data_IF_862346739791
#
_entry.id   IF_862346739791
#
_cell.length_a   1.000
_cell.length_b   1.000
_cell.length_c   1.000
_cell.angle_alpha   90.00
_cell.angle_beta   90.00
_cell.angle_gamma   90.00
#
_symmetry.space_group_name_H-M   'P 1'
#
loop_
_entity.id
_entity.type
_entity.pdbx_description
1 polymer ?
#
# COMPACT_ATOMS: atom_id res chain seq x y z
N UNK A 1 -23.68 0.52 10.27
CA UNK A 1 -22.88 0.12 8.79
C UNK A 1 -23.74 -1.29 8.29
N UNK A 2 -24.35 -1.07 6.84
CA UNK A 2 -24.96 -1.78 6.35
C UNK A 2 -24.50 -3.19 5.77
N UNK A 3 -24.46 -4.06 5.27
CA UNK A 3 -23.25 -5.06 4.54
C UNK A 3 -24.05 -4.73 2.80
N UNK A 4 -24.24 -3.59 2.83
CA UNK A 4 -23.91 -3.33 1.28
C UNK A 4 -22.73 -2.23 0.67
N UNK A 5 -21.76 -2.04 1.38
CA UNK A 5 -20.19 -1.31 0.65
C UNK A 5 -19.31 -2.20 0.68
N UNK A 6 -19.27 -3.04 0.89
CA UNK A 6 -17.90 -4.21 0.75
C UNK A 6 -17.06 -3.99 -0.84
N UNK A 7 -16.77 -3.33 -1.10
CA UNK A 7 -15.89 -3.07 -2.76
C UNK A 7 -14.76 -4.27 -2.21
N UNK A 8 -14.53 -4.90 -3.11
CA UNK A 8 -12.98 -6.21 -3.44
C UNK A 8 -12.56 -5.06 -4.32
N UNK A 9 -11.28 -5.59 -4.21
CA UNK A 9 -10.28 -5.30 -4.96
C UNK A 9 -9.66 -6.77 -5.37
N UNK A 10 -8.70 -6.31 -7.02
CA UNK A 10 -7.64 -7.09 -7.18
C UNK A 10 -6.53 -6.52 -6.78
N UNK A 11 -5.28 -7.39 -6.92
CA UNK A 11 -4.16 -7.16 -7.05
C UNK A 11 -3.45 -6.70 -8.44
N UNK A 12 -3.05 -5.50 -8.71
CA UNK A 12 -2.96 -5.70 -10.36
C UNK A 12 -1.77 -6.78 -10.89
N UNK A 13 -0.81 -7.12 -10.43
CA UNK A 13 0.15 -7.99 -11.14
C UNK A 13 1.23 -8.09 -9.74
N UNK A 14 1.39 -9.45 -9.41
CA UNK A 14 2.32 -10.01 -8.51
C UNK A 14 3.53 -10.34 -8.82
N UNK A 15 3.73 -10.90 -10.42
CA UNK A 15 5.11 -11.01 -10.94
C UNK A 15 5.62 -9.59 -11.24
N UNK A 16 5.11 -8.67 -11.04
CA UNK A 16 5.81 -7.48 -10.80
C UNK A 16 5.76 -6.53 -9.80
N UNK A 17 5.73 -7.56 -8.59
CA UNK A 17 6.08 -6.50 -7.28
C UNK A 17 7.09 -5.87 -7.24
N UNK A 18 7.90 -4.95 -6.75
CA UNK A 18 8.52 -4.72 -6.24
C UNK A 18 8.55 -3.84 -4.80
N UNK A 19 9.66 -3.41 -4.25
CA UNK A 19 9.53 -2.94 -2.77
C UNK A 19 10.43 -1.48 -2.69
N UNK A 20 10.07 -0.65 -1.88
CA UNK A 20 11.18 0.32 -1.33
C UNK A 20 10.96 0.65 -0.51
N UNK A 21 11.92 0.87 0.76
CA UNK A 21 12.26 0.90 1.98
C UNK A 21 13.18 2.26 2.36
N UNK A 22 12.23 3.07 2.60
CA UNK A 22 12.55 5.13 2.52
C UNK A 22 13.15 4.65 4.23
N UNK A 23 14.67 4.62 4.66
CA UNK A 23 14.87 4.77 5.81
C UNK A 23 14.74 5.97 6.31
N UNK A 24 15.01 7.06 5.63
CA UNK A 24 14.74 8.57 6.44
C UNK A 24 13.41 8.57 6.93
N UNK A 25 12.50 8.21 5.89
CA UNK A 25 10.90 8.69 6.77
C UNK A 25 10.08 7.27 7.42
N UNK A 26 11.17 6.15 7.32
CA UNK A 26 10.34 5.14 7.62
C UNK A 26 9.11 4.88 7.08
N UNK A 27 9.42 4.38 5.54
CA UNK A 27 7.94 4.28 5.00
C UNK A 27 8.61 2.91 4.11
N UNK A 28 7.50 1.66 4.22
CA UNK A 28 7.64 0.72 3.11
C UNK A 28 6.50 1.11 1.62
N UNK A 29 7.08 1.05 0.50
CA UNK A 29 6.37 1.41 -0.51
C UNK A 29 6.24 -0.08 -0.78
N UNK A 30 5.72 -0.78 -1.26
CA UNK A 30 5.04 -1.85 -1.58
C UNK A 30 4.47 -1.30 -3.43
N UNK A 31 4.93 -1.70 -4.53
CA UNK A 31 4.00 -1.58 -5.73
C UNK A 31 3.60 -2.94 -6.49
N UNK A 32 2.68 -2.75 -7.84
CA UNK A 32 2.52 -3.79 -8.23
C UNK A 32 2.48 -3.61 -9.81
N UNK A 33 3.45 -3.30 -10.54
CA UNK A 33 3.68 -2.60 -11.84
C UNK A 33 5.41 -2.79 -12.37
N UNK A 34 5.75 -2.01 -13.53
CA UNK A 34 7.03 -1.58 -14.40
C UNK A 34 7.58 -0.51 -12.80
N UNK A 35 6.58 0.20 -12.91
CA UNK A 35 6.76 2.00 -12.24
C UNK A 35 5.54 2.08 -11.80
N UNK A 36 5.89 3.86 -10.57
CA UNK A 36 5.13 3.89 -10.28
C UNK A 36 3.48 4.46 -10.68
N UNK A 37 2.30 4.09 -11.01
CA UNK A 37 1.18 4.43 -11.30
C UNK A 37 0.26 5.56 -10.76
N UNK A 38 -0.24 6.41 -11.50
CA UNK A 38 -1.36 7.59 -10.55
C UNK A 38 -2.32 6.52 -10.22
N UNK A 39 -2.77 6.32 -8.87
CA UNK A 39 -3.95 5.35 -8.67
C UNK A 39 -5.15 6.68 -8.72
N UNK A 40 -6.38 5.92 -9.01
CA UNK A 40 -8.05 6.54 -8.85
C UNK A 40 -8.53 7.10 -7.74
N UNK A 41 -8.06 6.22 -7.27
CA UNK A 41 -8.51 6.32 -4.93
C UNK A 41 -7.46 6.13 -4.62
N UNK A 42 -7.10 5.87 -3.63
CA UNK A 42 -6.34 6.43 -2.21
C UNK A 42 -7.23 6.04 -1.22
N UNK A 43 -6.48 4.81 -0.22
CA UNK A 43 -7.43 4.12 0.99
C UNK A 43 -6.75 4.08 2.07
N UNK A 44 -6.87 5.29 2.70
CA UNK A 44 -6.13 5.50 4.25
C UNK A 44 -7.04 4.58 4.98
N UNK A 45 -6.39 3.41 5.27
CA UNK A 45 -6.86 2.74 6.67
C UNK A 45 -6.30 2.95 7.76
N UNK A 46 -7.05 2.85 9.43
CA UNK A 46 -6.51 3.05 10.54
C UNK A 46 -5.06 2.57 11.05
N UNK A 47 -4.56 2.06 10.31
CA UNK A 47 -3.44 1.24 11.12
C UNK A 47 -2.23 2.10 10.20
N UNK A 48 -1.91 3.13 9.84
CA UNK A 48 -0.92 3.84 9.02
C UNK A 48 -0.83 3.14 7.89
N UNK A 49 -1.76 2.61 7.18
CA UNK A 49 -1.58 2.29 5.44
C UNK A 49 -2.55 2.74 4.61
N UNK A 50 -1.67 2.93 3.72
CA UNK A 50 -2.58 3.77 2.71
C UNK A 50 -2.32 2.64 1.17
N UNK A 51 -3.97 2.44 0.75
CA UNK A 51 -3.80 1.45 -0.26
C UNK A 51 -4.12 2.01 -1.63
N UNK A 52 -3.17 2.12 -2.50
CA UNK A 52 -3.70 3.23 -4.16
C UNK A 52 -4.09 2.03 -4.89
N UNK A 53 -5.62 2.41 -5.60
CA UNK A 53 -6.42 1.63 -6.33
C UNK A 53 -6.41 2.44 -7.87
N UNK A 54 -6.42 1.90 -8.85
CA UNK A 54 -6.43 2.21 -10.15
C UNK A 54 -7.54 1.26 -10.60
N UNK A 55 -8.61 1.31 -11.26
CA UNK A 55 -9.38 0.52 -12.20
C UNK A 55 -9.82 -0.91 -10.98
N UNK A 56 -10.10 -0.93 -9.89
CA UNK A 56 -10.49 -1.86 -9.05
C UNK A 56 -9.19 -2.82 -8.48
N UNK A 57 -8.40 -1.99 -9.15
CA UNK A 57 -6.85 -3.04 -8.93
C UNK A 57 -6.03 -2.18 -8.01
N UNK A 58 -5.89 -3.05 -7.26
CA UNK A 58 -4.44 -2.88 -6.21
C UNK A 58 -2.83 -2.36 -6.87
N UNK A 59 -2.72 -0.99 -6.79
CA UNK A 59 -1.42 -0.63 -7.92
C UNK A 59 -0.16 -0.60 -6.76
N UNK A 60 -0.83 -0.37 -5.44
CA UNK A 60 0.28 0.26 -4.83
C UNK A 60 -0.13 0.08 -2.87
N UNK A 61 1.27 0.16 -2.39
CA UNK A 61 0.54 -0.15 -0.82
C UNK A 61 2.04 0.50 -0.32
N UNK A 62 1.34 1.88 0.57
CA UNK A 62 2.73 2.63 1.45
C UNK A 62 2.10 2.19 2.57
N UNK A 63 3.01 1.66 3.55
CA UNK A 63 3.07 1.07 5.19
C UNK A 63 4.02 2.53 5.32
N UNK A 64 3.30 3.57 6.56
CA UNK A 64 4.20 4.59 7.20
C UNK A 64 4.47 3.58 9.15
N UNK A 65 5.08 3.93 9.37
CA UNK A 65 6.03 3.68 10.62
C UNK A 65 6.36 2.13 10.52
N UNK A 66 6.89 1.51 9.72
CA UNK A 66 7.05 0.15 8.79
C UNK A 66 7.81 -0.35 10.25
N UNK A 67 9.09 0.14 10.60
CA UNK A 67 10.06 -0.07 11.77
C UNK A 67 9.55 -1.14 12.59
N UNK A 68 8.46 0.08 13.18
CA UNK A 68 7.66 -0.68 14.29
C UNK A 68 6.82 -1.40 14.78
N UNK A 69 6.52 -2.21 13.17
CA UNK A 69 5.29 -3.32 12.79
C UNK A 69 6.19 -4.57 12.64
N UNK A 70 7.73 -4.49 12.41
CA UNK A 70 9.13 -5.78 12.59
C UNK A 70 9.94 -5.49 13.75
N UNK A 71 9.22 -5.16 15.12
CA UNK A 71 9.83 -4.89 16.27
C UNK A 71 11.28 -4.12 16.09
N UNK A 72 12.06 -3.25 15.33
CA UNK A 72 12.44 -2.09 15.29
C UNK A 72 12.68 -1.08 15.56
N UNK A 73 12.63 -0.21 16.71
CA UNK A 73 12.21 1.38 16.91
C UNK A 73 13.58 1.78 15.88
N UNK A 74 13.62 2.60 14.81
CA UNK A 74 15.01 3.08 14.56
C UNK A 74 14.61 4.13 15.60
N UNK A 75 15.90 4.73 15.89
CA UNK A 75 16.33 5.33 16.95
C UNK A 75 16.88 6.79 16.23
#
# INVERSE_FOLDING_TARGET
MSMEDRKEFTIKDVDKLWLEYDIRNDILYINFGYDIEDADEELLLENDVVVRVKNNRVVGITIFNFSSRIGHEII
#
